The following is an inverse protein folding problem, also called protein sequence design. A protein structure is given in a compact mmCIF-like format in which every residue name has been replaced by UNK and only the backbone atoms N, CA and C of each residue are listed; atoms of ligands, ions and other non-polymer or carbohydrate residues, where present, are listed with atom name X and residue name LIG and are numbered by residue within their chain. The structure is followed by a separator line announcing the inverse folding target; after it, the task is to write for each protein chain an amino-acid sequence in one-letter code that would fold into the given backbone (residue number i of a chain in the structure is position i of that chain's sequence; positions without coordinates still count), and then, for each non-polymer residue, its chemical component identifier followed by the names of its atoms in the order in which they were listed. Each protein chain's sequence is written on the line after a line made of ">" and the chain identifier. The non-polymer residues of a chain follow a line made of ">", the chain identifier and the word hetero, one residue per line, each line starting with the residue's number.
data_IF_978717730929
#
_entry.id   IF_978717730929
#
_cell.length_a   1.000
_cell.length_b   1.000
_cell.length_c   1.000
_cell.angle_alpha   90.00
_cell.angle_beta   90.00
_cell.angle_gamma   90.00
#
_symmetry.space_group_name_H-M   'P 1'
#
loop_
_entity.id
_entity.type
_entity.pdbx_description
1 polymer ?
#
# COMPACT_ATOMS: atom_id res chain seq x y z
N UNK A 1 -17.13 20.08 -46.74
CA UNK A 1 -17.43 20.62 -45.24
C UNK A 1 -16.43 19.40 -44.66
N UNK A 2 -15.67 19.90 -43.69
CA UNK A 2 -14.65 19.04 -43.05
C UNK A 2 -15.29 19.72 -41.48
N UNK A 3 -15.50 18.48 -40.83
CA UNK A 3 -16.07 18.34 -39.58
C UNK A 3 -14.74 18.47 -38.65
N UNK A 4 -14.52 19.19 -37.84
CA UNK A 4 -13.37 19.38 -37.15
C UNK A 4 -13.59 18.96 -35.98
N UNK A 5 -13.45 17.50 -35.29
CA UNK A 5 -14.00 17.04 -34.12
C UNK A 5 -13.86 17.99 -32.83
N UNK A 6 -15.06 18.04 -32.06
CA UNK A 6 -14.80 19.00 -30.77
C UNK A 6 -13.65 18.32 -29.97
N UNK A 7 -13.70 19.44 -29.21
CA UNK A 7 -12.29 19.49 -28.32
C UNK A 7 -12.37 18.45 -27.28
N UNK A 8 -13.70 18.12 -26.70
CA UNK A 8 -14.27 16.86 -25.73
C UNK A 8 -14.46 15.68 -25.96
N UNK A 9 -13.88 15.41 -27.50
CA UNK A 9 -14.11 13.98 -28.19
C UNK A 9 -12.61 13.51 -28.04
N UNK A 10 -11.92 14.39 -28.18
CA UNK A 10 -10.47 14.48 -28.08
C UNK A 10 -9.56 13.74 -26.71
N UNK A 11 -10.28 14.65 -25.90
CA UNK A 11 -10.15 14.39 -24.22
C UNK A 11 -10.60 13.03 -23.82
N UNK A 12 -11.76 12.91 -24.23
CA UNK A 12 -12.20 11.40 -23.74
C UNK A 12 -11.60 10.29 -24.34
N UNK A 13 -11.29 10.36 -25.45
CA UNK A 13 -10.65 9.02 -25.96
C UNK A 13 -9.35 9.10 -25.37
N UNK A 14 -8.82 10.41 -25.33
CA UNK A 14 -7.31 9.66 -24.14
C UNK A 14 -7.52 9.28 -23.12
N UNK A 15 -8.86 9.86 -22.39
CA UNK A 15 -8.51 9.04 -21.31
C UNK A 15 -9.08 7.54 -21.18
N UNK A 16 -9.68 7.59 -22.13
CA UNK A 16 -10.43 5.71 -22.14
C UNK A 16 -9.08 4.96 -22.48
N UNK A 17 -7.91 5.13 -23.35
CA UNK A 17 -6.95 4.63 -24.42
C UNK A 17 -6.10 4.74 -22.87
N UNK A 18 -5.69 5.90 -22.04
CA UNK A 18 -4.70 5.64 -20.99
C UNK A 18 -5.66 4.18 -19.82
N UNK A 19 -7.32 4.74 -19.60
CA UNK A 19 -7.27 3.66 -18.77
C UNK A 19 -7.06 2.31 -19.27
N UNK A 20 -7.52 1.84 -20.53
CA UNK A 20 -7.56 0.38 -20.82
C UNK A 20 -6.35 0.23 -21.39
N UNK A 21 -5.02 0.71 -21.72
CA UNK A 21 -3.79 0.75 -21.37
C UNK A 21 -2.93 0.42 -19.95
N UNK A 22 -3.43 0.95 -19.18
CA UNK A 22 -2.81 -0.03 -17.70
C UNK A 22 -3.65 -0.56 -17.19
N UNK A 23 -4.83 -1.11 -17.46
CA UNK A 23 -5.38 -2.49 -17.16
C UNK A 23 -4.94 -3.46 -17.55
N UNK A 24 -4.29 -2.79 -19.00
CA UNK A 24 -3.91 -4.30 -19.97
C UNK A 24 -2.06 -4.66 -19.02
N UNK A 25 -1.41 -3.21 -18.52
CA UNK A 25 -0.20 -3.41 -18.01
C UNK A 25 -0.09 -3.85 -16.56
N UNK A 26 -1.17 -3.64 -16.02
CA UNK A 26 -1.24 -4.42 -14.15
C UNK A 26 -1.90 -5.22 -14.10
N UNK A 27 -2.46 -6.39 -14.58
CA UNK A 27 -2.89 -7.55 -14.91
C UNK A 27 -1.89 -8.58 -14.78
N UNK A 28 -1.19 -8.67 -15.86
CA UNK A 28 0.28 -9.23 -16.18
C UNK A 28 0.58 -9.67 -14.29
N UNK A 29 0.67 -8.59 -14.03
CA UNK A 29 1.71 -8.51 -12.53
C UNK A 29 0.79 -9.70 -11.63
N UNK A 30 -1.03 -9.35 -11.23
CA UNK A 30 -2.04 -9.84 -10.56
C UNK A 30 -1.82 -11.86 -10.79
N UNK A 31 -1.78 -12.00 -12.43
CA UNK A 31 -1.72 -13.41 -13.17
C UNK A 31 -0.34 -13.64 -12.92
N UNK A 32 0.53 -13.33 -12.48
CA UNK A 32 2.33 -13.75 -12.09
C UNK A 32 2.32 -14.19 -10.65
N UNK A 33 1.67 -13.30 -9.88
CA UNK A 33 1.29 -13.47 -8.50
C UNK A 33 0.15 -14.90 -8.55
N UNK A 34 -1.16 -14.86 -8.83
CA UNK A 34 -2.07 -16.05 -8.41
C UNK A 34 -1.37 -17.39 -9.26
N UNK A 35 -0.36 -17.21 -10.41
CA UNK A 35 0.33 -18.66 -10.80
C UNK A 35 1.30 -19.37 -10.36
N UNK A 36 1.65 -18.63 -9.08
CA UNK A 36 2.91 -19.32 -8.05
C UNK A 36 2.42 -20.44 -7.80
N UNK A 37 3.22 -21.32 -7.98
CA UNK A 37 3.11 -23.00 -7.20
C UNK A 37 2.46 -22.87 -5.46
N UNK A 38 1.89 -24.12 -5.53
CA UNK A 38 1.61 -23.82 -3.85
C UNK A 38 2.73 -23.73 -2.97
N UNK A 39 3.69 -24.43 -2.92
CA UNK A 39 5.55 -24.16 -2.11
C UNK A 39 5.75 -23.14 -2.09
N UNK A 40 5.84 -22.51 -3.02
CA UNK A 40 5.81 -20.67 -2.75
C UNK A 40 4.87 -19.56 -2.13
N UNK A 41 3.76 -20.09 -2.21
CA UNK A 41 3.15 -19.53 -0.76
C UNK A 41 3.38 -19.60 0.34
N UNK A 42 4.35 -20.35 0.88
CA UNK A 42 4.64 -20.48 2.37
C UNK A 42 5.89 -19.29 2.81
N UNK A 43 5.53 -18.62 3.83
CA UNK A 43 6.29 -17.65 4.29
C UNK A 43 7.88 -17.81 4.21
N UNK A 44 8.58 -17.87 3.76
CA UNK A 44 10.03 -17.77 3.51
C UNK A 44 10.44 -17.72 5.06
N UNK A 45 11.58 -18.98 5.60
CA UNK A 45 12.14 -18.99 6.82
C UNK A 45 13.22 -17.89 7.47
N UNK A 46 13.69 -17.53 6.26
CA UNK A 46 15.00 -16.51 6.20
C UNK A 46 14.35 -15.25 6.44
N UNK A 47 12.60 -14.68 6.39
CA UNK A 47 12.23 -13.46 6.43
C UNK A 47 12.33 -13.18 8.26
N UNK A 48 12.29 -14.13 9.18
CA UNK A 48 12.54 -14.34 10.70
C UNK A 48 14.14 -13.49 11.01
N UNK A 49 14.96 -13.33 10.15
CA UNK A 49 16.03 -12.72 10.05
C UNK A 49 16.41 -11.79 9.64
N UNK A 50 17.62 -11.06 10.78
CA UNK A 50 17.67 -9.68 10.23
C UNK A 50 18.25 -8.58 11.57
N UNK A 51 18.59 -7.83 11.57
CA UNK A 51 19.11 -7.18 12.57
C UNK A 51 18.36 -5.51 12.35
N UNK A 52 17.77 -5.13 11.61
CA UNK A 52 17.36 -4.23 10.61
C UNK A 52 15.79 -3.80 10.86
N UNK A 53 15.61 -2.38 11.46
CA UNK A 53 14.25 -2.64 11.90
C UNK A 53 12.84 -3.35 11.01
N UNK A 54 11.72 -3.97 11.88
CA UNK A 54 11.25 -4.88 11.30
C UNK A 54 10.63 -4.52 10.17
N UNK A 55 9.75 -5.19 9.52
CA UNK A 55 9.16 -4.88 8.32
C UNK A 55 7.76 -5.05 8.32
N UNK A 56 6.33 -4.74 8.78
CA UNK A 56 5.00 -5.29 8.39
C UNK A 56 4.92 -4.86 7.56
N UNK A 57 4.36 -6.23 6.36
CA UNK A 57 3.74 -6.27 5.19
C UNK A 57 1.67 -5.80 5.43
N UNK A 58 1.38 -5.51 5.10
CA UNK A 58 0.22 -4.55 4.75
C UNK A 58 -0.67 -4.82 2.87
N UNK A 59 -0.75 -6.11 2.63
CA UNK A 59 -1.56 -6.14 1.51
C UNK A 59 -3.12 -5.38 1.22
N UNK A 60 -3.35 -5.14 -0.11
CA UNK A 60 -4.66 -4.98 -0.80
C UNK A 60 -5.74 -5.46 -0.41
N UNK A 61 -6.92 -4.87 -0.82
CA UNK A 61 -8.07 -6.72 -0.69
C UNK A 61 -8.26 -7.08 -2.19
N UNK A 62 -8.34 -8.69 -1.58
CA UNK A 62 -8.34 -9.77 -2.52
C UNK A 62 -6.84 -10.10 -3.06
N UNK A 63 -5.68 -9.45 -2.18
CA UNK A 63 -4.75 -9.72 -1.97
C UNK A 63 -3.53 -10.85 -1.07
N UNK A 64 -2.37 -11.61 -1.09
CA UNK A 64 -1.99 -11.65 -0.28
C UNK A 64 -1.05 -11.22 -0.11
N UNK A 65 0.41 -11.48 1.10
CA UNK A 65 1.15 -10.68 1.44
C UNK A 65 2.40 -11.06 0.47
N UNK A 66 2.26 -12.25 -0.59
CA UNK A 66 3.05 -12.03 -2.06
C UNK A 66 2.43 -10.88 -3.14
N UNK A 67 2.04 -10.21 -2.98
CA UNK A 67 2.21 -9.09 -3.56
C UNK A 67 2.73 -8.30 -3.12
N UNK A 68 3.52 -7.89 -2.54
CA UNK A 68 4.56 -7.34 -1.81
C UNK A 68 5.92 -8.04 -1.78
N UNK A 69 5.42 -9.36 -2.19
CA UNK A 69 7.25 -10.32 -2.14
C UNK A 69 8.15 -9.55 -2.76
N UNK A 70 8.60 -9.11 -4.11
CA UNK A 70 9.18 -8.39 -4.60
C UNK A 70 10.20 -7.49 -4.03
N UNK A 71 9.27 -6.59 -2.81
CA UNK A 71 9.97 -5.47 -1.92
C UNK A 71 10.26 -6.44 -0.43
N UNK A 72 9.72 -7.26 -0.29
CA UNK A 72 9.55 -8.08 1.36
C UNK A 72 11.36 -8.68 0.76
N UNK A 73 11.37 -9.83 -0.35
CA UNK A 73 12.74 -10.41 -0.47
C UNK A 73 13.44 -9.04 -0.37
N UNK A 74 13.90 -8.17 -1.05
CA UNK A 74 14.67 -7.47 -0.95
C UNK A 74 15.10 -6.85 0.22
N UNK A 75 13.99 -6.20 0.80
CA UNK A 75 14.03 -5.94 1.93
C UNK A 75 14.83 -6.59 3.39
N UNK A 76 14.56 -7.83 2.88
CA UNK A 76 14.81 -9.22 3.55
C UNK A 76 16.55 -9.39 3.58
N UNK A 77 16.80 -9.17 2.46
CA UNK A 77 18.41 -9.03 2.06
C UNK A 77 19.25 -8.15 2.12
N UNK A 78 18.42 -6.97 2.55
CA UNK A 78 19.33 -5.68 3.53
C UNK A 78 19.18 -5.66 4.98
N UNK A 79 18.78 -6.58 5.55
CA UNK A 79 18.37 -7.22 6.63
C UNK A 79 17.39 -7.01 7.71
N UNK A 80 16.14 -6.90 7.11
CA UNK A 80 15.15 -6.55 7.64
C UNK A 80 14.01 -7.73 7.87
N UNK A 81 14.18 -7.89 9.14
CA UNK A 81 12.94 -9.11 9.33
C UNK A 81 11.42 -8.43 8.84
N UNK A 82 11.18 -9.66 8.08
CA UNK A 82 9.77 -9.37 7.38
C UNK A 82 8.67 -10.05 8.09
N UNK A 83 7.68 -9.28 8.49
CA UNK A 83 6.77 -9.74 9.42
C UNK A 83 5.39 -10.01 7.95
N UNK A 84 4.71 -10.88 8.33
CA UNK A 84 3.11 -11.36 7.98
C UNK A 84 2.26 -11.76 8.78
N UNK A 85 0.95 -11.01 8.63
CA UNK A 85 0.33 -11.59 9.35
C UNK A 85 -0.61 -12.28 9.27
N UNK A 86 -0.44 -13.43 10.28
CA UNK A 86 -1.07 -14.69 10.17
C UNK A 86 -3.02 -14.67 10.02
N UNK A 87 -3.11 -15.62 8.93
CA UNK A 87 -4.22 -15.83 8.91
C UNK A 87 -5.05 -14.37 8.27
N UNK A 88 -4.39 -13.22 7.63
CA UNK A 88 -4.79 -12.61 6.77
C UNK A 88 -5.87 -12.78 5.66
N UNK A 89 -5.18 -13.94 4.70
CA UNK A 89 -5.56 -14.84 3.69
C UNK A 89 -5.66 -13.30 2.59
N UNK A 90 -6.76 -13.42 1.97
CA UNK A 90 -6.98 -12.60 0.74
C UNK A 90 -7.32 -10.93 1.27
N UNK A 91 -7.32 -10.59 2.66
CA UNK A 91 -7.24 -9.52 3.46
C UNK A 91 -8.75 -8.90 3.34
N UNK A 92 -9.74 -9.74 3.01
CA UNK A 92 -11.54 -9.35 2.85
C UNK A 92 -12.27 -8.64 4.57
N UNK A 93 -11.44 -8.58 5.43
CA UNK A 93 -12.32 -8.67 7.22
C UNK A 93 -12.01 -7.01 6.96
N UNK A 94 -12.62 -6.64 8.05
CA UNK A 94 -13.17 -4.99 7.95
C UNK A 94 -11.72 -4.30 8.27
N UNK A 95 -11.37 -3.19 7.83
CA UNK A 95 -9.95 -2.48 8.58
C UNK A 95 -9.79 -2.78 9.87
N UNK A 96 -10.37 -2.12 10.59
CA UNK A 96 -10.40 -2.04 12.24
C UNK A 96 -9.83 -3.51 12.68
N UNK A 97 -10.56 -4.50 12.20
CA UNK A 97 -10.94 -5.92 12.56
C UNK A 97 -8.93 -6.55 12.23
N UNK A 98 -8.40 -6.04 11.25
CA UNK A 98 -7.49 -6.18 10.47
C UNK A 98 -6.13 -5.75 11.19
N UNK A 99 -6.30 -4.32 11.29
CA UNK A 99 -5.65 -3.38 12.41
C UNK A 99 -5.41 -4.37 13.63
N UNK A 100 -6.49 -4.61 14.21
CA UNK A 100 -6.19 -5.30 15.78
C UNK A 100 -5.73 -6.69 15.59
N UNK A 101 -5.77 -7.15 14.38
CA UNK A 101 -5.11 -8.61 14.25
C UNK A 101 -3.54 -8.37 13.63
N UNK A 102 -2.99 -7.47 13.23
CA UNK A 102 -2.12 -6.77 12.85
C UNK A 102 -0.66 -6.38 14.23
N UNK A 103 -1.65 -5.59 14.97
CA UNK A 103 -1.38 -5.13 16.30
C UNK A 103 -0.98 -6.32 17.11
N UNK A 104 -1.94 -7.42 16.94
CA UNK A 104 -1.33 -8.26 18.42
C UNK A 104 -0.33 -9.25 17.62
N UNK A 105 0.29 -8.86 16.28
CA UNK A 105 1.37 -9.76 16.02
C UNK A 105 2.57 -9.13 16.62
N UNK A 106 2.42 -7.66 16.29
CA UNK A 106 3.79 -6.24 16.95
C UNK A 106 4.00 -7.09 18.63
N UNK A 107 2.59 -6.91 19.39
CA UNK A 107 2.97 -7.56 20.69
C UNK A 107 3.07 -8.80 20.81
N UNK A 108 3.01 -9.54 20.61
CA UNK A 108 3.22 -11.05 20.53
C UNK A 108 4.48 -11.41 20.02
N UNK A 109 5.43 -10.52 19.55
CA UNK A 109 6.52 -10.68 19.35
C UNK A 109 7.55 -9.34 20.04
N UNK A 110 6.50 -8.73 20.61
CA UNK A 110 7.18 -7.45 21.00
C UNK A 110 8.09 -6.51 20.06
N UNK A 111 7.66 -6.66 19.00
CA UNK A 111 8.45 -5.53 17.48
C UNK A 111 8.00 -4.17 17.66
N UNK A 112 9.47 -3.48 17.61
CA UNK A 112 9.53 -2.38 17.80
C UNK A 112 10.09 -1.75 16.80
N UNK A 113 9.76 -0.22 16.80
CA UNK A 113 10.74 0.27 15.45
C UNK A 113 10.37 -0.13 13.73
N UNK A 114 8.62 -0.61 14.23
CA UNK A 114 7.97 -1.38 12.73
C UNK A 114 8.29 -0.17 11.70
N UNK A 115 8.65 -0.66 10.46
CA UNK A 115 8.40 -0.07 9.09
C UNK A 115 6.59 -0.95 9.14
N UNK A 116 5.86 -0.17 8.29
CA UNK A 116 4.64 -0.79 7.89
C UNK A 116 4.88 -0.33 6.40
N UNK A 117 5.13 -1.97 5.65
CA UNK A 117 4.86 -1.45 4.23
C UNK A 117 3.17 -1.99 3.61
N UNK A 118 2.92 -1.34 2.89
CA UNK A 118 1.29 -1.44 2.68
C UNK A 118 0.92 -1.10 1.08
N UNK A 119 0.06 -1.96 0.93
CA UNK A 119 -0.27 -1.80 -0.59
C UNK A 119 -2.15 -1.04 -0.44
N UNK A 120 -2.54 -0.55 -1.43
CA UNK A 120 -4.03 -0.39 -1.27
C UNK A 120 -5.01 -0.22 -0.11
N UNK A 121 -5.56 -0.72 0.22
CA UNK A 121 -6.12 -0.89 1.86
C UNK A 121 -5.31 -1.21 2.90
N UNK A 122 -4.34 -1.87 2.51
CA UNK A 122 -3.06 -1.89 3.27
C UNK A 122 -2.84 -0.60 4.07
N UNK A 123 -2.85 0.95 3.17
CA UNK A 123 -2.55 2.04 3.73
C UNK A 123 -3.28 2.49 4.94
N UNK A 124 -4.96 2.07 4.51
CA UNK A 124 -5.66 2.48 5.31
C UNK A 124 -5.57 1.87 6.90
N UNK A 125 -5.38 0.91 7.00
CA UNK A 125 -5.16 -0.50 7.98
C UNK A 125 -3.94 0.11 8.51
N UNK A 126 -2.84 0.17 8.10
CA UNK A 126 -1.24 0.97 8.80
C UNK A 126 -2.16 1.90 9.27
N UNK A 127 -2.65 3.47 8.98
CA UNK A 127 -2.66 4.15 9.50
C UNK A 127 -4.14 4.47 10.05
N UNK A 128 -4.61 3.43 10.41
CA UNK A 128 -5.87 3.07 11.55
C UNK A 128 -4.68 2.19 12.61
N UNK A 129 -4.12 1.58 12.39
CA UNK A 129 -2.88 0.94 13.68
C UNK A 129 -2.34 2.04 14.36
N UNK A 130 -1.69 2.74 13.19
CA UNK A 130 -1.07 4.40 14.01
C UNK A 130 -1.90 5.33 14.59
N UNK A 131 -3.23 5.13 14.69
CA UNK A 131 -4.12 5.97 15.23
C UNK A 131 -4.77 5.71 16.13
N UNK A 132 -4.89 4.11 16.53
CA UNK A 132 -6.29 3.38 17.18
C UNK A 132 -5.75 2.77 17.89
N UNK A 133 -4.60 1.76 17.58
CA UNK A 133 -4.54 0.39 18.08
C UNK A 133 -2.44 0.70 18.99
N UNK A 134 -1.94 1.52 18.01
CA UNK A 134 -0.14 1.11 18.06
C UNK A 134 -0.25 2.60 19.65
N UNK A 135 -0.99 1.62 20.59
CA UNK A 135 -0.79 2.86 21.79
C UNK A 135 0.48 2.96 22.25
N UNK A 136 1.38 1.79 22.19
CA UNK A 136 3.06 2.04 22.67
C UNK A 136 3.83 2.27 21.49
N UNK A 137 3.14 3.08 20.85
CA UNK A 137 4.01 3.65 19.85
C UNK A 137 5.28 2.79 19.07
N UNK A 138 4.81 1.33 18.70
CA UNK A 138 5.54 0.20 17.98
C UNK A 138 5.71 0.25 16.76
N UNK A 139 4.75 1.48 15.88
CA UNK A 139 5.13 1.59 14.72
C UNK A 139 6.15 3.03 14.61
N UNK A 140 7.15 3.02 13.84
CA UNK A 140 8.00 3.88 13.31
C UNK A 140 7.21 4.81 12.51
N UNK A 141 7.17 4.42 11.15
CA UNK A 141 6.92 4.81 9.73
C UNK A 141 6.38 4.06 8.87
N UNK A 142 5.33 4.59 7.99
CA UNK A 142 4.83 3.68 6.79
C UNK A 142 4.73 3.96 5.80
N UNK A 143 5.45 3.30 5.00
CA UNK A 143 5.38 3.49 3.41
C UNK A 143 3.90 2.84 2.62
N UNK A 144 3.35 3.27 2.39
CA UNK A 144 2.24 3.47 1.24
C UNK A 144 2.18 3.43 -0.40
N UNK A 145 1.90 2.07 -0.51
CA UNK A 145 1.76 2.20 -2.41
C UNK A 145 0.33 2.21 -2.79
N UNK A 146 0.18 2.91 -3.58
CA UNK A 146 -1.35 3.15 -4.19
C UNK A 146 -2.27 3.32 -2.95
N UNK A 147 -2.56 3.63 -2.33
CA UNK A 147 -3.31 4.02 -0.91
C UNK A 147 -4.14 4.48 -0.79
N UNK A 148 -5.49 4.55 -1.11
CA UNK A 148 -7.05 5.48 -1.76
C UNK A 148 -6.90 6.08 -0.27
N UNK A 149 -6.46 7.17 0.27
CA UNK A 149 -6.79 7.93 1.57
C UNK A 149 -7.49 9.33 1.57
N UNK A 150 -8.45 8.97 0.41
CA UNK A 150 -9.25 10.03 0.00
C UNK A 150 -10.20 9.01 -0.71
N UNK A 151 -10.10 7.78 -0.48
CA UNK A 151 -11.62 6.46 -0.82
C UNK A 151 -10.85 6.30 -2.48
N UNK A 152 -12.30 5.98 -3.01
CA UNK A 152 -12.39 5.19 -4.37
C UNK A 152 -13.67 5.13 -4.82
N UNK A 153 -13.92 6.11 -5.68
CA UNK A 153 -15.44 5.68 -6.00
C UNK A 153 -15.97 4.37 -6.51
N UNK A 154 -15.15 3.38 -7.10
CA UNK A 154 -15.31 2.31 -6.87
C UNK A 154 -16.05 1.36 -6.19
N UNK A 155 -15.58 1.66 -4.99
CA UNK A 155 -16.40 1.69 -3.53
C UNK A 155 -17.85 1.94 -4.04
N UNK A 156 -18.45 2.71 -4.58
CA UNK A 156 -19.84 3.43 -5.05
C UNK A 156 -20.56 2.51 -5.48
N UNK A 157 -19.76 2.23 -6.32
CA UNK A 157 -20.12 1.38 -7.52
C UNK A 157 -20.42 -0.42 -7.22
N UNK A 158 -19.38 -1.09 -6.76
CA UNK A 158 -19.22 -2.06 -6.41
C UNK A 158 -19.05 -2.60 -4.81
N UNK A 159 -20.56 -2.58 -4.72
CA UNK A 159 -21.17 -2.67 -3.40
C UNK A 159 -20.67 -4.01 -2.78
N UNK A 160 -19.60 -4.47 -2.71
CA UNK A 160 -19.12 -5.36 -1.73
C UNK A 160 -18.92 -4.99 -0.81
N UNK A 161 -19.26 -5.55 0.54
CA UNK A 161 -18.60 -5.17 1.56
C UNK A 161 -17.47 -5.28 2.44
N UNK A 162 -16.59 -5.88 1.45
CA UNK A 162 -14.79 -5.72 1.89
C UNK A 162 -14.84 -4.15 1.31
N UNK A 163 -15.40 -3.47 0.18
CA UNK A 163 -15.36 -2.48 -0.23
C UNK A 163 -15.40 -0.80 -0.09
N UNK A 164 -16.63 -0.77 1.03
CA UNK A 164 -17.95 -0.39 1.44
C UNK A 164 -16.77 0.93 2.41
N UNK A 165 -15.74 0.08 3.07
CA UNK A 165 -14.78 1.17 3.69
C UNK A 165 -14.36 2.12 3.35
N UNK A 166 -14.08 2.23 1.62
CA UNK A 166 -13.35 2.77 0.83
C UNK A 166 -14.04 4.02 0.20
N UNK A 167 -15.37 4.38 0.36
CA UNK A 167 -16.08 5.08 -0.08
C UNK A 167 -16.01 6.17 0.50
N UNK A 168 -15.88 7.48 -0.26
CA UNK A 168 -15.22 8.42 -0.13
C UNK A 168 -16.29 9.66 0.92
N UNK A 169 -17.14 8.68 1.23
CA UNK A 169 -18.24 9.42 2.35
C UNK A 169 -18.65 8.55 3.19
N UNK A 170 -17.97 7.57 3.77
CA UNK A 170 -16.96 7.17 5.28
C UNK A 170 -16.76 8.01 5.82
N UNK A 171 -17.37 8.50 6.81
CA UNK A 171 -17.27 9.03 8.25
C UNK A 171 -15.82 8.62 8.68
N UNK A 172 -15.39 7.78 8.74
CA UNK A 172 -14.49 6.62 9.40
C UNK A 172 -13.28 7.08 8.95
N UNK A 173 -13.10 6.93 7.32
CA UNK A 173 -12.21 7.17 6.33
C UNK A 173 -11.80 8.84 6.33
N UNK A 174 -12.63 9.87 6.05
CA UNK A 174 -12.86 11.53 6.83
C UNK A 174 -12.05 11.64 7.94
N UNK A 175 -12.46 11.14 8.87
CA UNK A 175 -11.89 11.06 10.36
C UNK A 175 -10.80 10.39 10.32
N UNK A 176 -10.23 9.57 9.46
CA UNK A 176 -8.67 8.99 9.41
C UNK A 176 -7.97 9.93 8.41
N UNK A 177 -8.40 10.58 7.92
CA UNK A 177 -7.93 11.15 6.96
C UNK A 177 -7.23 12.79 7.34
N UNK A 178 -7.93 13.11 8.17
CA UNK A 178 -7.63 14.36 9.32
C UNK A 178 -6.27 14.52 10.88
N UNK A 179 -6.43 12.82 10.47
CA UNK A 179 -5.33 12.63 11.55
C UNK A 179 -3.76 13.43 11.20
N UNK A 180 -3.47 14.21 11.16
CA UNK A 180 -2.36 14.88 10.70
C UNK A 180 -0.88 14.37 11.02
N UNK A 181 -0.85 13.83 12.35
CA UNK A 181 0.10 13.75 13.61
C UNK A 181 0.54 12.29 12.68
N UNK A 182 0.00 11.40 12.40
CA UNK A 182 0.29 10.11 12.02
C UNK A 182 1.06 10.41 10.58
N UNK A 183 -0.07 11.12 9.70
CA UNK A 183 0.68 11.89 8.24
C UNK A 183 2.21 11.99 8.41
N UNK A 184 2.66 12.96 9.12
CA UNK A 184 4.19 13.23 9.31
C UNK A 184 4.69 11.68 9.22
N UNK A 185 4.56 11.14 9.59
CA UNK A 185 4.84 9.53 9.46
C UNK A 185 5.28 8.76 8.44
N UNK A 186 3.98 8.83 7.21
CA UNK A 186 3.33 8.18 6.40
C UNK A 186 4.49 8.62 4.98
N UNK A 187 4.96 8.01 4.23
CA UNK A 187 5.50 8.38 2.81
C UNK A 187 4.20 7.41 1.73
N UNK A 188 3.46 8.31 1.45
CA UNK A 188 2.68 7.72 -0.03
C UNK A 188 3.17 7.81 -1.06
N UNK A 189 3.38 6.78 -1.53
CA UNK A 189 3.79 6.58 -2.55
C UNK A 189 2.74 6.23 -4.48
N UNK A 190 2.42 6.84 -5.04
CA UNK A 190 1.13 6.88 -6.32
C UNK A 190 1.55 6.31 -7.24
N UNK A 191 1.09 5.75 -8.27
CA UNK A 191 1.25 5.60 -9.42
C UNK A 191 0.74 7.62 -10.25
N UNK A 192 1.08 7.62 -11.17
CA UNK A 192 0.32 9.52 -11.99
C UNK A 192 -1.07 9.05 -12.22
N UNK A 193 -1.44 7.93 -12.99
CA UNK A 193 -2.26 7.08 -12.98
C UNK A 193 -2.53 5.82 -12.45
N UNK A 194 -4.03 5.85 -11.50
CA UNK A 194 -4.02 4.78 -11.33
C UNK A 194 -5.90 4.46 -11.96
N UNK A 195 -6.13 3.58 -12.23
CA UNK A 195 -7.84 2.82 -12.58
C UNK A 195 -8.27 2.82 -11.67
N UNK A 196 -8.10 1.87 -10.28
CA UNK A 196 -8.68 1.47 -9.02
C UNK A 196 -8.95 2.61 -7.96
N UNK A 197 -7.85 3.63 -8.19
CA UNK A 197 -7.66 5.00 -7.06
C UNK A 197 -7.97 6.26 -7.99
N UNK A 198 -9.03 6.66 -8.35
CA UNK A 198 -9.11 7.74 -9.35
C UNK A 198 -9.08 8.91 -8.81
N UNK A 199 -9.23 8.81 -7.23
CA UNK A 199 -9.45 9.65 -6.48
C UNK A 199 -8.10 10.57 -6.11
N UNK A 200 -6.78 9.27 -6.67
CA UNK A 200 -5.61 9.74 -6.22
C UNK A 200 -5.11 9.03 -4.60
N UNK A 201 -3.78 9.32 -4.34
CA UNK A 201 -3.16 8.79 -3.10
C UNK A 201 -2.76 9.81 -2.12
N UNK A 202 -2.36 10.77 -2.46
CA UNK A 202 -2.16 12.10 -2.14
C UNK A 202 -2.65 12.25 -0.71
N UNK A 203 -2.04 12.45 0.44
CA UNK A 203 -2.32 12.51 1.78
C UNK A 203 -1.63 13.78 2.31
N UNK A 204 -2.74 14.77 2.73
CA UNK A 204 -2.10 16.27 3.24
C UNK A 204 -1.43 15.67 4.80
N UNK A 205 -0.02 16.43 5.03
CA UNK A 205 0.77 16.27 5.79
C UNK A 205 1.81 15.11 5.63
N UNK A 206 1.40 14.33 4.81
CA UNK A 206 2.68 12.94 4.24
C UNK A 206 3.69 13.69 3.74
N UNK A 207 4.72 12.49 3.38
CA UNK A 207 5.46 12.96 2.32
C UNK A 207 5.18 12.31 1.01
N UNK A 208 4.61 12.68 -0.44
CA UNK A 208 3.75 12.52 -1.42
C UNK A 208 4.64 11.93 -2.56
N UNK A 209 5.45 11.37 -2.81
CA UNK A 209 5.95 10.42 -4.30
C UNK A 209 5.07 10.22 -5.00
N UNK A 210 5.68 10.52 -6.38
CA UNK A 210 5.00 9.60 -7.64
C UNK A 210 5.96 8.59 -8.74
N UNK A 211 5.25 7.75 -8.56
CA UNK A 211 6.07 6.53 -9.49
C UNK A 211 6.01 6.96 -11.21
N UNK A 212 6.98 7.03 -11.71
CA UNK A 212 7.18 7.03 -13.12
C UNK A 212 6.22 6.12 -13.95
N UNK A 213 5.33 4.98 -13.30
CA UNK A 213 4.32 3.68 -14.39
C UNK A 213 3.38 4.49 -13.86
N UNK A 214 2.17 4.08 -14.65
CA UNK A 214 0.60 3.84 -14.55
C UNK A 214 0.22 2.56 -13.83
N UNK A 215 -0.67 2.90 -12.93
CA UNK A 215 -1.24 1.34 -12.10
C UNK A 215 -1.72 1.61 -11.36
N UNK A 216 -1.85 0.16 -10.44
CA UNK A 216 -2.39 -0.04 -9.26
C UNK A 216 -1.39 -0.95 -9.05
N UNK A 217 -1.27 -2.41 -9.88
CA UNK A 217 -0.62 -3.36 -9.44
C UNK A 217 0.75 -3.32 -10.17
N UNK A 218 1.15 -2.41 -11.15
CA UNK A 218 2.11 -2.42 -11.99
C UNK A 218 3.84 -2.27 -10.97
N UNK A 219 3.26 -1.31 -10.44
CA UNK A 219 4.60 -0.70 -9.28
C UNK A 219 4.93 -1.58 -8.28
N UNK A 220 4.18 -2.71 -7.57
CA UNK A 220 4.82 -3.56 -6.85
C UNK A 220 5.50 -4.75 -7.99
N UNK A 221 5.98 -4.84 -9.10
CA UNK A 221 6.49 -5.61 -9.59
C UNK A 221 7.09 -4.89 -10.66
N UNK A 222 7.13 -3.49 -11.45
CA UNK A 222 8.44 -3.01 -11.55
C UNK A 222 9.47 -2.49 -11.04
N UNK A 223 10.91 -2.90 -11.08
CA UNK A 223 12.30 -2.91 -10.77
C UNK A 223 12.17 -1.52 -10.01
N UNK A 224 12.07 -0.64 -10.71
CA UNK A 224 12.04 0.93 -10.72
C UNK A 224 11.50 1.27 -9.83
N UNK A 225 10.18 1.19 -9.40
CA UNK A 225 9.05 1.62 -8.18
C UNK A 225 9.58 0.73 -7.02
N UNK A 226 9.70 -0.53 -7.33
CA UNK A 226 10.57 -1.09 -5.96
C UNK A 226 11.71 -0.94 -5.39
N UNK A 227 12.55 -0.51 -6.21
CA UNK A 227 14.00 0.13 -5.59
C UNK A 227 13.23 1.40 -5.06
N UNK A 228 12.69 2.11 -5.47
CA UNK A 228 12.04 3.69 -4.99
C UNK A 228 11.60 2.68 -3.44
N UNK A 229 10.38 2.12 -3.44
CA UNK A 229 10.11 2.11 -2.31
C UNK A 229 10.89 1.13 -0.96
N UNK A 230 11.89 -0.07 -1.65
CA UNK A 230 13.06 -0.19 -0.80
C UNK A 230 14.26 1.06 -0.30
N UNK A 231 14.40 2.16 -0.91
CA UNK A 231 15.15 2.87 -0.79
C UNK A 231 14.25 3.60 0.53
N UNK A 232 13.07 3.63 0.12
CA UNK A 232 12.57 4.37 1.41
C UNK A 232 12.08 4.04 2.37
N UNK A 233 12.01 2.61 2.45
CA UNK A 233 11.75 1.82 3.44
C UNK A 233 13.43 2.05 4.44
N UNK A 234 13.77 1.37 3.80
CA UNK A 234 15.72 1.54 4.54
C UNK A 234 16.37 2.69 4.94
N UNK A 235 16.04 3.93 4.20
CA UNK A 235 16.48 5.07 4.19
C UNK A 235 16.11 5.30 5.29
N UNK A 236 14.90 5.30 6.14
CA UNK A 236 13.88 6.50 7.13
C UNK A 236 14.94 6.05 8.21
N UNK A 237 15.73 5.03 8.47
CA UNK A 237 16.07 4.53 9.52
C UNK A 237 17.36 5.35 9.65
N UNK A 238 17.70 5.71 8.46
CA UNK A 238 19.47 6.79 8.86
C UNK A 238 19.01 8.00 8.99
N UNK A 239 17.92 8.87 8.96
CA UNK A 239 17.61 10.11 9.24
C UNK A 239 17.06 10.33 10.40
N UNK A 240 16.66 9.55 11.67
CA UNK A 240 16.00 9.59 12.88
C UNK A 240 17.44 9.47 13.69
N UNK A 241 18.71 8.43 12.88
CA UNK A 241 19.84 8.34 13.97
C UNK A 241 21.09 9.79 13.56
N UNK A 242 21.10 10.49 12.63
CA UNK A 242 21.65 11.84 12.09
C UNK A 242 21.21 13.09 13.19
N UNK A 243 19.60 12.91 13.73
CA UNK A 243 19.21 14.29 14.34
C UNK A 243 19.59 13.74 15.90
N UNK A 244 20.72 13.27 16.24
CA UNK A 244 20.88 13.31 17.78
C UNK A 244 22.36 13.50 18.34
N UNK A 245 23.41 14.20 17.36
CA UNK A 245 24.43 14.25 17.47
C UNK A 245 24.80 15.94 17.60
#
# INVERSE_FOLDING_TARGET
>A
MSSTPSRGEGHRRVGLLRFLRTLMFDYPYVWRVHLVPRSARRVPARYRQGDAAPVLLLPGVYETWRFLRPMADRLNDLGHPVVVVPGLGHNTRPIEATAEAAQRVLDAHDLRDVVVLAHSKGGLIGKTMMVTTDVERRIDRMVAVNSPFSGSRWALVLRTRALRAFSPRDADLLRLAEQLDANARITSMASGFDAHVTEGSVLPGATNVTFPVDGHFRPLGDPTCVDMVVAEVDGGGRRAGEAGD
#
